data_IF_935861320076
#
_entry.id   IF_935861320076
#
_cell.length_a   1.000
_cell.length_b   1.000
_cell.length_c   1.000
_cell.angle_alpha   90.00
_cell.angle_beta   90.00
_cell.angle_gamma   90.00
#
_symmetry.space_group_name_H-M   'P 1'
#
loop_
_entity.id
_entity.type
_entity.pdbx_description
1 polymer ?
#
# COMPACT_ATOMS: atom_id res chain seq x y z
N UNK A 1 -39.56 78.26 3.31
CA UNK A 1 -39.84 76.98 2.87
C UNK A 1 -38.97 76.34 2.54
N UNK A 2 -38.36 75.20 3.73
CA UNK A 2 -37.47 74.23 3.79
C UNK A 2 -37.78 72.89 3.51
N UNK A 3 -37.46 72.57 2.61
CA UNK A 3 -37.55 70.99 1.99
C UNK A 3 -36.54 69.74 2.72
N UNK A 4 -36.87 69.10 3.85
CA UNK A 4 -35.59 68.20 3.93
C UNK A 4 -35.96 67.07 3.14
N UNK A 5 -34.78 66.64 2.29
CA UNK A 5 -34.32 65.65 1.76
C UNK A 5 -33.50 64.42 2.96
N UNK A 6 -34.26 63.38 2.77
CA UNK A 6 -33.77 62.23 3.57
C UNK A 6 -32.79 61.45 2.95
N UNK A 7 -32.00 61.10 3.53
CA UNK A 7 -30.87 60.19 2.24
C UNK A 7 -30.92 58.57 2.70
N UNK A 8 -31.30 57.75 2.52
CA UNK A 8 -31.47 56.47 2.86
C UNK A 8 -30.03 55.71 2.30
N UNK A 9 -29.30 55.24 3.70
CA UNK A 9 -27.88 54.96 3.19
C UNK A 9 -28.43 54.08 3.44
N UNK A 10 -28.33 52.44 2.23
CA UNK A 10 -28.70 51.70 2.31
C UNK A 10 -26.91 50.49 2.23
N UNK A 11 -27.03 50.04 3.68
CA UNK A 11 -25.86 49.01 4.05
C UNK A 11 -26.00 47.62 3.65
N UNK A 12 -25.27 47.50 2.64
CA UNK A 12 -25.02 46.31 1.85
C UNK A 12 -23.88 45.34 2.76
N UNK A 13 -24.34 44.08 3.27
CA UNK A 13 -23.68 43.35 4.13
C UNK A 13 -23.45 42.64 3.30
N UNK A 14 -21.98 42.48 2.83
CA UNK A 14 -20.88 41.57 2.12
C UNK A 14 -21.14 39.71 3.08
N UNK A 15 -22.05 39.29 2.85
CA UNK A 15 -21.84 38.05 3.68
C UNK A 15 -20.48 37.12 3.00
N UNK A 16 -19.21 36.78 3.82
CA UNK A 16 -18.06 36.58 3.39
C UNK A 16 -17.97 34.96 3.61
N UNK A 17 -18.49 33.92 2.62
CA UNK A 17 -18.48 32.98 2.39
C UNK A 17 -16.95 31.97 2.83
N UNK A 18 -17.06 32.31 4.24
CA UNK A 18 -15.20 31.30 4.59
C UNK A 18 -15.57 29.88 3.56
N UNK A 19 -15.13 29.53 2.98
CA UNK A 19 -14.95 27.87 1.98
C UNK A 19 -13.73 27.69 3.32
N UNK A 20 -13.91 27.02 4.17
CA UNK A 20 -12.99 25.91 4.85
C UNK A 20 -13.05 24.90 4.21
N UNK A 21 -11.51 24.68 3.63
CA UNK A 21 -11.24 22.89 2.81
C UNK A 21 -11.19 22.28 3.92
N UNK A 22 -12.67 21.33 4.00
CA UNK A 22 -12.40 20.47 4.73
C UNK A 22 -11.57 19.23 3.98
N UNK A 23 -10.01 19.08 4.82
CA UNK A 23 -8.87 18.57 5.33
C UNK A 23 -9.67 17.07 5.57
N UNK A 24 -9.96 15.94 4.01
CA UNK A 24 -10.30 15.05 4.77
C UNK A 24 -9.19 14.26 5.33
N UNK A 25 -9.79 13.77 6.77
CA UNK A 25 -9.22 12.97 7.44
C UNK A 25 -8.75 11.76 7.06
N UNK A 26 -7.87 11.38 6.78
CA UNK A 26 -7.24 10.12 6.16
C UNK A 26 -7.57 9.39 7.04
N UNK A 27 -8.89 8.07 7.21
CA UNK A 27 -8.99 7.45 8.32
C UNK A 27 -8.23 6.41 7.97
N UNK A 28 -7.23 6.45 9.03
CA UNK A 28 -6.45 5.45 8.85
C UNK A 28 -6.82 3.34 8.65
N UNK A 29 -6.12 2.99 7.70
CA UNK A 29 -6.78 1.84 7.03
C UNK A 29 -7.15 1.09 8.53
N UNK A 30 -8.27 0.57 8.51
CA UNK A 30 -8.37 -0.61 9.25
C UNK A 30 -7.76 -1.51 9.71
N UNK A 31 -7.18 -1.76 11.00
CA UNK A 31 -5.81 -2.90 11.26
C UNK A 31 -6.56 -3.85 10.64
N UNK A 32 -6.37 -4.58 10.11
CA UNK A 32 -6.58 -6.07 9.38
C UNK A 32 -6.08 -7.10 10.73
N UNK A 33 -6.89 -7.42 11.18
CA UNK A 33 -6.99 -8.22 12.31
C UNK A 33 -6.15 -9.30 12.14
N UNK A 34 -5.98 -10.01 10.94
CA UNK A 34 -5.29 -10.82 10.14
C UNK A 34 -3.85 -10.76 9.46
N UNK A 35 -2.89 -10.88 9.39
CA UNK A 35 -1.86 -10.58 9.13
C UNK A 35 -1.65 -10.70 7.29
N UNK A 36 -0.98 -10.26 6.79
CA UNK A 36 -1.07 -9.98 5.55
C UNK A 36 0.14 -10.33 4.58
N UNK A 37 0.20 -11.26 3.81
CA UNK A 37 1.88 -11.11 3.17
C UNK A 37 1.72 -10.36 1.98
N UNK A 38 2.16 -9.08 1.48
CA UNK A 38 2.12 -8.50 0.56
C UNK A 38 3.01 -8.56 -0.72
N UNK A 39 2.93 -9.23 -2.13
CA UNK A 39 3.84 -9.42 -2.65
C UNK A 39 3.48 -8.14 -4.02
N UNK A 40 4.89 -7.62 -4.15
CA UNK A 40 4.71 -6.98 -5.25
C UNK A 40 5.77 -7.34 -6.35
N UNK A 41 4.89 -7.20 -7.74
CA UNK A 41 5.93 -7.79 -8.68
C UNK A 41 5.43 -7.08 -10.24
N UNK A 42 6.15 -7.34 -11.32
CA UNK A 42 5.65 -6.96 -12.09
C UNK A 42 5.74 -8.01 -13.62
N UNK A 43 4.77 -7.81 -14.74
CA UNK A 43 4.83 -9.12 -15.62
C UNK A 43 5.67 -9.18 -16.43
N UNK A 44 6.47 -8.47 -16.68
CA UNK A 44 8.30 -8.68 -17.04
C UNK A 44 8.96 -9.11 -16.14
N UNK A 45 8.61 -9.82 -15.04
CA UNK A 45 9.83 -10.16 -14.02
C UNK A 45 9.89 -11.77 -13.97
N UNK A 46 11.02 -11.93 -15.00
CA UNK A 46 11.59 -13.60 -14.13
C UNK A 46 11.11 -14.39 -13.35
N UNK A 47 11.92 -13.83 -12.35
CA UNK A 47 11.69 -13.93 -10.90
C UNK A 47 10.28 -14.24 -9.93
N UNK A 48 9.56 -13.32 -10.65
CA UNK A 48 8.10 -13.18 -10.23
C UNK A 48 7.09 -14.13 -10.55
N UNK A 49 7.38 -14.82 -12.34
CA UNK A 49 6.77 -15.59 -12.81
C UNK A 49 7.12 -16.98 -12.26
N UNK A 50 8.62 -17.46 -12.12
CA UNK A 50 9.06 -18.34 -11.08
C UNK A 50 8.38 -18.42 -9.58
N UNK A 51 8.11 -16.92 -8.60
CA UNK A 51 7.56 -17.50 -7.39
C UNK A 51 6.16 -17.61 -7.58
N UNK A 52 5.25 -17.19 -8.68
CA UNK A 52 4.04 -17.88 -9.03
C UNK A 52 3.72 -19.19 -9.33
N UNK A 53 4.57 -19.52 -10.21
CA UNK A 53 4.77 -21.18 -10.64
C UNK A 53 5.22 -22.23 -9.32
N UNK A 54 5.88 -21.92 -9.04
CA UNK A 54 6.73 -22.66 -7.88
C UNK A 54 6.70 -22.52 -6.34
N UNK A 55 6.02 -21.38 -6.02
CA UNK A 55 6.06 -21.20 -4.60
C UNK A 55 4.41 -20.91 -4.26
N UNK A 56 3.88 -20.06 -5.08
CA UNK A 56 2.42 -19.39 -4.80
C UNK A 56 1.54 -20.85 -4.41
N UNK A 57 1.90 -21.85 -5.37
CA UNK A 57 1.17 -22.91 -4.81
C UNK A 57 1.23 -23.49 -3.79
N UNK A 58 2.57 -23.79 -3.50
CA UNK A 58 2.89 -24.24 -1.81
C UNK A 58 2.15 -23.60 -0.77
N UNK A 59 2.51 -22.09 -0.78
CA UNK A 59 1.86 -21.29 0.08
C UNK A 59 0.44 -21.42 0.39
N UNK A 60 -0.36 -21.07 -1.05
CA UNK A 60 -1.53 -21.30 -1.06
C UNK A 60 -2.30 -23.24 -0.52
N UNK A 61 -1.43 -23.79 -0.95
CA UNK A 61 -2.34 -25.02 -0.63
C UNK A 61 -1.55 -25.44 1.12
N UNK A 62 -0.87 -24.81 1.65
CA UNK A 62 0.07 -24.30 2.98
C UNK A 62 -1.40 -24.04 4.00
N UNK A 63 -1.19 -24.67 5.57
CA UNK A 63 -1.93 -24.37 6.33
C UNK A 63 -1.69 -22.61 6.82
N UNK A 64 -0.81 -22.30 6.66
CA UNK A 64 -0.16 -20.55 6.55
C UNK A 64 -0.97 -19.74 5.75
N UNK A 65 -1.34 -20.05 4.67
CA UNK A 65 -2.44 -19.72 3.96
C UNK A 65 -3.65 -19.14 4.67
N UNK A 66 -4.50 -20.01 5.85
CA UNK A 66 -5.95 -19.82 6.20
C UNK A 66 -5.28 -18.86 7.21
N UNK A 67 -4.30 -18.25 7.77
CA UNK A 67 -4.00 -17.61 9.01
C UNK A 67 -3.04 -16.10 8.80
N UNK A 68 -2.86 -16.27 7.10
CA UNK A 68 -2.07 -15.44 6.30
C UNK A 68 -3.24 -15.20 4.86
N UNK A 69 -3.23 -13.65 4.96
CA UNK A 69 -3.75 -13.00 3.75
C UNK A 69 -2.64 -12.84 2.79
N UNK A 70 -2.58 -13.60 1.51
CA UNK A 70 -1.82 -12.97 0.51
C UNK A 70 -3.04 -12.22 -0.50
N UNK A 71 -1.92 -11.01 -0.58
CA UNK A 71 -2.11 -9.87 -1.79
C UNK A 71 -1.25 -9.33 -2.40
N UNK A 72 -1.57 -9.08 -3.53
CA UNK A 72 -0.60 -9.23 -4.67
C UNK A 72 -0.50 -7.61 -5.20
N UNK A 73 0.42 -7.11 -5.65
CA UNK A 73 0.21 -5.63 -6.45
C UNK A 73 1.33 -6.53 -7.36
N UNK A 74 0.51 -5.95 -8.84
CA UNK A 74 0.95 -6.51 -9.63
C UNK A 74 0.96 -5.44 -10.90
N UNK A 75 1.81 -4.92 -11.85
CA UNK A 75 1.87 -3.91 -12.55
C UNK A 75 2.46 -4.24 -13.74
N UNK A 76 2.45 -3.75 -15.27
CA UNK A 76 2.58 -4.21 -16.29
C UNK A 76 4.28 -4.35 -16.20
N UNK A 77 4.99 -3.07 -16.11
CA UNK A 77 6.49 -2.90 -15.80
C UNK A 77 6.77 -2.66 -14.32
N UNK A 78 7.69 -2.51 -14.36
CA UNK A 78 8.96 -2.15 -13.15
C UNK A 78 8.64 -0.66 -12.87
N UNK A 79 8.63 0.37 -13.81
CA UNK A 79 8.03 1.66 -13.96
C UNK A 79 7.25 2.07 -13.02
N UNK A 80 5.68 1.05 -13.24
CA UNK A 80 5.05 1.27 -12.56
C UNK A 80 4.67 0.83 -11.52
N UNK A 81 5.48 -0.02 -10.82
CA UNK A 81 5.46 0.09 -9.19
C UNK A 81 5.41 1.18 -8.28
N UNK A 82 6.46 2.06 -9.05
CA UNK A 82 6.87 3.21 -8.26
C UNK A 82 5.56 4.51 -8.72
N UNK A 83 4.50 3.96 -9.16
CA UNK A 83 3.19 5.09 -9.49
C UNK A 83 2.17 5.08 -8.56
N UNK A 84 1.49 5.54 -7.38
CA UNK A 84 1.19 5.53 -6.54
C UNK A 84 -0.56 5.08 -6.97
N UNK A 85 -1.12 5.04 -8.34
CA UNK A 85 -2.06 4.38 -9.03
C UNK A 85 -2.00 2.99 -8.96
N UNK A 86 -0.77 2.54 -9.01
CA UNK A 86 -0.79 1.22 -9.05
C UNK A 86 -1.15 0.31 -7.69
N UNK A 87 -0.65 1.23 -6.85
CA UNK A 87 -1.31 0.62 -5.52
C UNK A 87 -2.57 0.25 -4.89
N UNK A 88 -3.19 -0.46 -4.11
CA UNK A 88 -4.35 -0.04 -3.10
C UNK A 88 -4.36 0.77 -2.35
N UNK A 89 -5.91 1.86 -2.48
CA UNK A 89 -5.48 2.75 -1.52
C UNK A 89 -5.21 2.07 -0.26
N UNK A 90 -5.93 1.40 0.47
CA UNK A 90 -5.56 0.85 1.90
C UNK A 90 -3.79 0.48 1.73
N UNK A 91 -3.12 -0.07 0.80
CA UNK A 91 -1.59 -0.14 0.98
C UNK A 91 -1.02 0.80 -0.39
N UNK A 92 -1.65 2.19 -0.09
CA UNK A 92 -0.83 2.91 -0.25
C UNK A 92 0.55 3.70 0.12
N UNK A 93 0.44 2.99 1.71
CA UNK A 93 1.23 3.82 2.97
C UNK A 93 2.57 2.82 2.68
N UNK A 94 2.42 2.06 1.92
CA UNK A 94 3.61 0.60 1.50
C UNK A 94 4.98 1.37 0.69
N UNK A 95 3.88 2.12 0.02
CA UNK A 95 4.89 2.59 -1.67
C UNK A 95 6.17 3.26 -1.08
N UNK A 96 6.15 4.12 0.31
CA UNK A 96 7.25 4.63 -0.10
C UNK A 96 8.01 3.81 1.00
N UNK A 97 8.01 2.62 2.08
CA UNK A 97 8.51 1.74 2.42
C UNK A 97 9.18 0.95 0.74
N UNK A 98 8.15 0.71 0.21
CA UNK A 98 9.05 -0.26 -0.76
C UNK A 98 9.95 0.67 -1.84
N UNK A 99 9.87 1.75 -2.03
CA UNK A 99 10.66 2.58 -2.65
C UNK A 99 11.61 2.36 -2.23
N UNK A 100 11.85 3.30 -0.76
CA UNK A 100 13.50 3.22 0.21
C UNK A 100 13.88 1.61 0.57
N UNK A 101 13.66 0.76 0.22
CA UNK A 101 13.97 -0.79 0.34
C UNK A 101 14.83 -1.41 -1.18
N UNK A 102 14.26 -0.34 -2.45
CA UNK A 102 15.28 -0.48 -3.39
C UNK A 102 15.85 0.49 -3.69
N UNK A 103 17.47 -0.10 -4.86
CA UNK A 103 18.52 0.84 -4.88
C UNK A 103 18.37 1.13 -6.36
N UNK A 104 19.05 2.22 -6.67
CA UNK A 104 19.39 2.33 -7.94
C UNK A 104 17.49 2.87 -8.91
N UNK A 105 17.79 2.99 -10.08
CA UNK A 105 16.57 3.20 -11.02
C UNK A 105 15.56 2.02 -10.90
N UNK A 106 14.45 2.52 -11.56
CA UNK A 106 13.04 1.22 -11.76
C UNK A 106 13.45 -0.17 -12.34
N UNK A 107 14.73 0.38 -13.11
CA UNK A 107 14.73 -0.91 -14.15
C UNK A 107 15.92 -1.79 -13.24
N UNK A 108 16.12 -1.76 -11.66
CA UNK A 108 17.31 -2.47 -11.16
C UNK A 108 16.60 -3.16 -9.86
N UNK A 109 14.91 -2.62 -10.04
CA UNK A 109 13.79 -3.10 -8.69
C UNK A 109 13.98 -4.37 -8.55
N UNK A 110 14.54 -5.12 -7.11
CA UNK A 110 14.63 -5.86 -6.98
C UNK A 110 13.02 -6.77 -6.77
N UNK A 111 12.84 -7.95 -7.86
CA UNK A 111 11.46 -8.49 -7.50
C UNK A 111 11.47 -10.00 -7.42
N UNK A 112 10.92 -10.83 -7.10
CA UNK A 112 9.47 -10.32 -5.89
C UNK A 112 9.66 -9.66 -4.95
N UNK A 113 9.09 -8.97 -4.68
CA UNK A 113 9.08 -8.11 -3.25
C UNK A 113 8.04 -8.35 -2.23
N UNK A 114 8.50 -8.92 -1.43
CA UNK A 114 7.67 -9.57 -0.30
C UNK A 114 7.90 -8.18 1.29
N UNK A 115 6.39 -7.79 1.83
CA UNK A 115 6.51 -7.41 3.28
C UNK A 115 5.32 -8.15 3.90
N UNK A 116 5.36 -8.71 5.22
CA UNK A 116 4.66 -9.14 6.17
C UNK A 116 4.26 -7.91 7.10
N UNK A 117 2.94 -7.89 6.74
CA UNK A 117 2.21 -7.05 7.96
C UNK A 117 1.52 -7.77 9.06
N UNK A 118 1.64 -7.16 9.81
CA UNK A 118 0.82 -7.84 11.66
C UNK A 118 0.86 -6.34 12.03
N UNK A 119 -0.37 -6.39 12.52
CA UNK A 119 -1.14 -4.93 12.96
C UNK A 119 -0.72 -4.06 12.63
N UNK A 120 -1.31 -3.94 11.43
CA UNK A 120 -0.65 -2.79 10.17
C UNK A 120 0.49 -2.14 10.30
N UNK A 121 1.91 -2.53 10.60
CA UNK A 121 3.34 -2.67 10.29
C UNK A 121 3.67 -3.92 9.58
N UNK A 122 4.81 -3.22 8.74
CA UNK A 122 5.84 -4.36 8.28
C UNK A 122 6.67 -4.87 9.25
N UNK A 123 6.82 -6.03 9.87
CA UNK A 123 7.70 -6.59 9.97
C UNK A 123 8.47 -7.59 9.67
N UNK A 124 8.43 -7.90 8.51
CA UNK A 124 9.09 -8.66 7.83
C UNK A 124 9.23 -8.05 6.67
N UNK A 125 10.41 -7.80 5.79
CA UNK A 125 10.37 -7.53 4.54
C UNK A 125 11.96 -8.21 3.38
N UNK A 126 11.97 -8.89 2.59
CA UNK A 126 12.67 -9.24 1.44
C UNK A 126 11.90 -8.97 0.28
N UNK A 127 13.46 -9.46 -0.58
CA UNK A 127 12.93 -9.84 -2.25
C UNK A 127 13.59 -11.24 -2.82
N UNK A 128 13.44 -11.25 -4.13
CA UNK A 128 13.59 -12.24 -4.65
C UNK A 128 13.30 -13.61 -3.98
N UNK A 129 13.58 -15.06 -4.96
CA UNK A 129 13.71 -16.33 -4.76
C UNK A 129 13.91 -16.75 -3.71
N UNK A 130 15.58 -16.34 -3.68
CA UNK A 130 16.32 -16.86 -2.55
C UNK A 130 15.59 -16.17 -0.94
N UNK A 131 15.57 -14.80 -0.79
CA UNK A 131 15.03 -13.93 0.23
C UNK A 131 13.83 -15.13 0.77
N UNK A 132 12.29 -15.05 -0.53
CA UNK A 132 11.33 -15.87 0.02
C UNK A 132 11.66 -17.30 0.90
N UNK A 133 12.57 -18.03 -0.18
CA UNK A 133 12.95 -19.72 0.35
C UNK A 133 13.42 -19.44 2.31
N UNK A 134 14.90 -18.58 1.88
CA UNK A 134 15.74 -18.44 3.42
C UNK A 134 15.12 -17.14 4.33
N UNK A 135 14.35 -16.76 3.92
CA UNK A 135 13.89 -15.74 4.73
C UNK A 135 12.58 -16.03 5.24
N UNK A 136 11.67 -15.55 4.37
CA UNK A 136 9.85 -14.82 4.42
C UNK A 136 9.34 -16.36 4.65
N UNK A 137 9.43 -17.37 3.77
CA UNK A 137 9.10 -18.68 4.23
C UNK A 137 8.89 -19.20 5.54
N UNK A 138 10.41 -19.46 5.95
CA UNK A 138 10.72 -19.90 7.87
C UNK A 138 9.90 -18.70 8.52
N UNK A 139 9.83 -17.78 8.12
CA UNK A 139 9.30 -16.39 9.21
C UNK A 139 7.69 -16.77 9.33
N UNK A 140 7.33 -17.12 8.45
CA UNK A 140 5.54 -16.99 7.82
C UNK A 140 5.53 -18.72 8.63
N UNK A 141 6.34 -19.84 8.18
CA UNK A 141 5.49 -20.91 9.33
C UNK A 141 6.27 -20.67 11.14
N UNK A 142 7.26 -19.96 11.35
CA UNK A 142 6.90 -19.72 12.65
C UNK A 142 6.12 -18.64 13.21
N UNK A 143 5.40 -17.75 13.06
CA UNK A 143 4.41 -16.97 13.43
C UNK A 143 3.04 -17.75 13.35
N UNK A 144 2.79 -18.68 12.20
CA UNK A 144 1.67 -19.44 12.13
C UNK A 144 1.62 -20.55 13.04
N UNK A 145 2.81 -21.02 13.46
CA UNK A 145 3.24 -22.21 14.59
C UNK A 145 2.93 -23.54 13.70
N UNK A 146 3.53 -23.48 11.92
CA UNK A 146 2.89 -24.25 10.73
C UNK A 146 4.17 -25.25 10.68
N UNK A 147 4.40 -26.49 11.53
CA UNK A 147 5.96 -26.55 11.08
C UNK A 147 5.44 -27.68 9.84
N UNK A 148 6.80 -27.54 8.71
CA UNK A 148 6.82 -27.89 7.40
C UNK A 148 6.38 -29.40 7.38
#
# INVERSE_FOLDING_TARGET
MVMRRFLLAALAMAAAMLCVPVVEAQTPAAKSARPALVLVCHDQSEPCKTWRSQWQPLFAGSPASKMIELRTINTPTAKAMAQPAAWPADLRWLLDTFLMSQQGAWEEYETPRFFLLQNGSVTASTAGNNGWREYMWPTILDITNTKP
#
